data_IF_632253641169
#
_entry.id   IF_632253641169
#
_cell.length_a   1.000
_cell.length_b   1.000
_cell.length_c   1.000
_cell.angle_alpha   90.00
_cell.angle_beta   90.00
_cell.angle_gamma   90.00
#
_symmetry.space_group_name_H-M   'P 1'
#
loop_
_entity.id
_entity.type
_entity.pdbx_description
1 polymer ?
#
# COMPACT_ATOMS: atom_id res chain seq x y z
N UNK A 1 -15.78 9.42 0.04
CA UNK A 1 -17.21 9.55 -0.17
C UNK A 1 -17.64 10.87 -0.43
N UNK A 2 -18.58 10.34 -1.64
CA UNK A 2 -19.46 12.18 -2.22
C UNK A 2 -19.55 12.65 -1.49
N UNK A 3 -19.48 14.20 -1.09
CA UNK A 3 -20.04 15.15 -0.34
C UNK A 3 -21.60 15.73 -1.29
N UNK A 4 -22.54 15.26 -0.41
CA UNK A 4 -23.80 15.62 -1.11
C UNK A 4 -23.95 16.94 -0.46
N UNK A 5 -24.12 17.80 -1.50
CA UNK A 5 -24.46 19.04 -0.87
C UNK A 5 -25.83 18.96 -0.07
N UNK A 6 -25.96 19.42 1.24
CA UNK A 6 -27.06 20.53 1.51
C UNK A 6 -28.12 20.37 0.34
N UNK A 7 -29.46 20.38 0.74
CA UNK A 7 -30.33 21.15 -0.85
C UNK A 7 -30.85 22.71 -0.50
N UNK A 8 -30.28 23.35 0.62
CA UNK A 8 -29.42 25.03 0.99
C UNK A 8 -29.21 25.37 -0.25
N UNK A 9 -27.81 24.47 -0.29
CA UNK A 9 -26.61 24.55 -0.83
C UNK A 9 -27.24 25.01 -2.71
N UNK A 10 -27.47 23.80 -2.89
CA UNK A 10 -27.76 23.30 -4.38
C UNK A 10 -29.49 24.93 -4.55
N UNK A 11 -30.14 25.39 -3.87
CA UNK A 11 -30.90 26.10 -3.90
C UNK A 11 -30.25 27.79 -4.18
N UNK A 12 -29.40 27.91 -3.84
CA UNK A 12 -28.73 29.20 -3.38
C UNK A 12 -27.84 28.82 -4.75
N UNK A 13 -27.52 28.19 -5.37
CA UNK A 13 -26.41 27.95 -6.78
C UNK A 13 -27.76 27.80 -8.09
N UNK A 14 -28.56 27.46 -7.92
CA UNK A 14 -30.00 27.51 -8.92
C UNK A 14 -30.74 28.94 -9.02
N UNK A 15 -30.44 29.73 -8.03
CA UNK A 15 -31.05 30.86 -7.80
C UNK A 15 -29.96 32.21 -8.22
N UNK A 16 -28.91 31.43 -8.33
CA UNK A 16 -27.81 32.62 -8.36
C UNK A 16 -27.43 32.07 -10.16
N UNK A 17 -27.74 31.24 -10.93
CA UNK A 17 -27.91 30.66 -11.94
C UNK A 17 -29.12 31.02 -12.90
N UNK A 18 -30.11 31.49 -12.19
CA UNK A 18 -30.99 31.99 -12.62
C UNK A 18 -31.50 33.07 -13.16
N UNK A 19 -31.01 34.38 -12.17
CA UNK A 19 -31.03 35.11 -12.01
C UNK A 19 -30.19 36.33 -12.71
N UNK A 20 -28.70 34.92 -13.48
CA UNK A 20 -28.19 35.46 -14.51
C UNK A 20 -27.53 36.66 -13.85
N UNK A 21 -26.78 37.30 -12.92
CA UNK A 21 -26.01 38.05 -12.16
C UNK A 21 -24.66 37.59 -12.13
N UNK A 22 -24.05 37.31 -12.87
CA UNK A 22 -22.44 37.25 -12.73
C UNK A 22 -21.59 38.73 -13.20
N UNK A 23 -22.20 39.81 -11.88
CA UNK A 23 -21.99 40.87 -11.93
C UNK A 23 -20.75 41.40 -10.96
N UNK A 24 -19.40 41.38 -11.81
CA UNK A 24 -18.54 42.12 -11.18
C UNK A 24 -18.44 43.50 -10.79
N UNK A 25 -19.12 44.03 -9.56
CA UNK A 25 -19.28 44.89 -8.63
C UNK A 25 -19.27 44.90 -7.23
N UNK A 26 -18.06 45.81 -6.81
CA UNK A 26 -17.41 45.55 -5.80
C UNK A 26 -18.79 46.07 -4.34
N UNK A 27 -18.32 45.49 -2.98
CA UNK A 27 -18.59 46.87 -2.05
C UNK A 27 -17.47 47.07 -1.42
N UNK A 28 -16.95 48.52 -1.52
CA UNK A 28 -15.91 49.14 -1.02
C UNK A 28 -16.16 49.15 0.27
N UNK A 29 -15.38 48.69 1.30
CA UNK A 29 -15.44 49.15 2.80
C UNK A 29 -14.26 48.23 3.85
N UNK A 30 -13.22 49.12 3.52
CA UNK A 30 -11.97 49.49 4.37
C UNK A 30 -10.78 48.13 4.42
N UNK A 31 -9.52 48.90 3.73
CA UNK A 31 -8.88 48.80 3.96
C UNK A 31 -7.82 47.64 4.17
N UNK A 32 -6.76 47.38 3.08
CA UNK A 32 -5.81 46.44 2.78
C UNK A 32 -5.37 45.41 1.56
N UNK A 33 -4.91 46.80 0.84
CA UNK A 33 -3.67 46.47 -0.17
C UNK A 33 -4.53 44.80 -1.28
N UNK A 34 -4.68 44.99 -2.52
CA UNK A 34 -4.41 44.11 -3.61
C UNK A 34 -3.31 43.04 -3.98
N UNK A 35 -3.47 41.81 -3.59
CA UNK A 35 -2.44 40.85 -4.24
C UNK A 35 -1.87 39.52 -3.79
N UNK A 36 -2.76 38.75 -3.49
CA UNK A 36 -2.43 37.18 -3.53
C UNK A 36 -3.66 36.67 -3.04
N UNK A 37 -3.73 36.24 -4.38
CA UNK A 37 -4.41 34.96 -4.61
C UNK A 37 -4.33 33.52 -4.26
N UNK A 38 -4.37 33.79 -2.96
CA UNK A 38 -3.47 32.54 -2.42
C UNK A 38 -4.26 31.55 -1.91
N UNK A 39 -4.82 30.66 -2.37
CA UNK A 39 -5.93 29.45 -2.02
C UNK A 39 -4.76 29.16 -0.61
N UNK A 40 -5.54 29.68 0.28
CA UNK A 40 -5.39 29.23 1.98
C UNK A 40 -5.91 27.52 1.57
N UNK A 41 -4.55 26.58 1.47
CA UNK A 41 -5.02 25.27 2.17
C UNK A 41 -4.68 24.96 3.25
N UNK A 42 -5.73 24.31 3.66
CA UNK A 42 -5.96 23.76 5.49
C UNK A 42 -4.93 23.23 5.68
N UNK A 43 -3.49 23.58 6.44
CA UNK A 43 -2.85 22.65 6.27
C UNK A 43 -2.71 22.38 7.94
N UNK A 44 -2.96 20.83 7.71
CA UNK A 44 -3.14 20.12 9.35
C UNK A 44 -1.66 19.82 9.78
N UNK A 45 -1.62 20.81 10.89
CA UNK A 45 -0.09 21.01 11.69
C UNK A 45 0.00 19.41 12.22
N UNK A 46 -1.03 18.35 12.40
CA UNK A 46 -0.94 17.37 13.06
C UNK A 46 -0.47 16.25 12.48
N UNK A 47 -1.22 16.19 10.99
CA UNK A 47 -0.48 15.58 9.74
C UNK A 47 0.65 15.69 9.73
N UNK A 48 1.78 15.39 10.60
CA UNK A 48 3.00 15.14 10.22
C UNK A 48 2.71 13.66 9.51
N UNK A 49 3.02 14.77 8.26
CA UNK A 49 3.60 14.11 6.74
C UNK A 49 5.22 14.39 6.87
N UNK A 50 5.63 13.42 7.83
CA UNK A 50 7.13 13.62 7.21
C UNK A 50 7.36 12.63 5.97
N UNK A 51 7.64 13.76 4.82
CA UNK A 51 7.39 13.68 3.74
C UNK A 51 8.93 13.48 3.76
N UNK A 52 9.51 12.36 4.09
CA UNK A 52 11.05 12.11 3.49
C UNK A 52 10.79 11.50 1.54
N UNK A 53 11.28 12.69 1.01
CA UNK A 53 10.82 12.67 -0.01
C UNK A 53 12.27 12.60 -0.63
N UNK A 54 12.54 11.43 -0.62
CA UNK A 54 14.34 10.67 -1.18
C UNK A 54 13.30 9.50 -1.55
N UNK A 55 13.44 9.35 -2.96
CA UNK A 55 13.20 7.81 -3.31
C UNK A 55 15.06 7.28 -2.62
N UNK A 56 14.57 6.06 -2.29
CA UNK A 56 15.78 5.12 -2.07
C UNK A 56 16.27 4.32 -3.23
N UNK A 57 17.11 4.72 -3.91
CA UNK A 57 17.51 4.26 -5.02
C UNK A 57 18.59 3.06 -4.46
N UNK A 58 19.20 2.86 -3.28
CA UNK A 58 20.32 1.98 -2.82
C UNK A 58 18.92 1.00 -2.26
N UNK A 59 17.88 0.93 -2.10
CA UNK A 59 17.00 -0.03 -1.43
C UNK A 59 16.57 -0.10 -2.91
N UNK A 60 16.02 0.06 -4.14
CA UNK A 60 16.00 -0.46 -5.03
C UNK A 60 16.37 -1.73 -5.92
N UNK A 61 18.19 -0.99 -5.85
CA UNK A 61 19.72 -1.93 -6.11
C UNK A 61 19.31 -3.06 -4.82
N UNK A 62 19.03 -2.86 -3.95
CA UNK A 62 18.88 -4.53 -3.06
C UNK A 62 17.58 -5.33 -3.37
N UNK A 63 16.74 -4.63 -3.77
CA UNK A 63 15.44 -5.50 -3.91
C UNK A 63 15.85 -6.14 -5.16
N UNK A 64 16.23 -5.41 -6.26
CA UNK A 64 16.41 -6.15 -7.97
C UNK A 64 17.04 -7.26 -7.25
N UNK A 65 18.41 -7.43 -6.55
CA UNK A 65 19.55 -8.42 -6.75
C UNK A 65 18.53 -9.21 -5.32
N UNK A 66 17.61 -8.94 -4.41
CA UNK A 66 16.73 -9.69 -3.45
C UNK A 66 15.71 -11.14 -4.22
N UNK A 67 14.94 -9.94 -5.90
CA UNK A 67 14.31 -10.96 -6.41
C UNK A 67 14.93 -11.84 -7.15
N UNK A 68 16.41 -11.64 -7.57
CA UNK A 68 17.12 -12.36 -8.75
C UNK A 68 17.31 -13.40 -8.04
N UNK A 69 17.77 -13.53 -6.70
CA UNK A 69 18.01 -14.72 -5.75
C UNK A 69 16.64 -15.37 -4.99
N UNK A 70 15.74 -14.52 -4.91
CA UNK A 70 14.49 -14.96 -4.27
C UNK A 70 13.30 -15.84 -5.51
N UNK A 71 14.12 -15.28 -6.49
CA UNK A 71 13.38 -16.31 -7.86
C UNK A 71 13.73 -17.73 -7.99
N UNK A 72 15.82 -17.65 -7.83
CA UNK A 72 15.91 -19.06 -8.36
C UNK A 72 15.61 -19.98 -6.83
N UNK A 73 15.90 -19.60 -5.41
CA UNK A 73 15.28 -20.37 -3.97
C UNK A 73 13.81 -20.59 -3.95
N UNK A 74 13.07 -19.65 -4.76
CA UNK A 74 11.58 -19.83 -4.43
C UNK A 74 11.08 -21.01 -5.78
N UNK A 75 11.50 -20.91 -7.19
CA UNK A 75 11.67 -22.10 -8.15
C UNK A 75 12.23 -23.16 -7.37
N UNK A 76 13.13 -23.59 -7.18
CA UNK A 76 13.85 -24.67 -6.93
C UNK A 76 13.00 -25.16 -5.25
N UNK A 77 12.57 -24.43 -4.41
CA UNK A 77 11.50 -25.06 -3.81
C UNK A 77 10.12 -25.67 -4.49
N UNK A 78 9.51 -25.38 -4.35
CA UNK A 78 8.45 -24.97 -5.47
C UNK A 78 8.62 -26.11 -6.22
N UNK A 79 9.98 -26.52 -7.12
CA UNK A 79 9.94 -27.08 -8.50
C UNK A 79 9.23 -26.91 -9.51
N UNK A 80 8.88 -25.29 -9.84
CA UNK A 80 8.69 -24.68 -10.88
C UNK A 80 8.96 -24.10 -11.01
N UNK A 81 8.90 -23.34 -12.38
CA UNK A 81 9.67 -21.91 -12.88
C UNK A 81 8.72 -20.59 -12.57
N UNK A 82 9.37 -20.27 -11.25
CA UNK A 82 8.41 -18.70 -10.96
C UNK A 82 9.00 -17.48 -11.48
N UNK A 83 8.16 -16.68 -12.00
CA UNK A 83 8.86 -15.33 -11.99
C UNK A 83 8.16 -14.31 -11.01
N UNK A 84 9.14 -13.31 -10.68
CA UNK A 84 8.57 -12.47 -10.22
C UNK A 84 9.56 -11.36 -10.53
N UNK A 85 8.89 -10.09 -10.36
CA UNK A 85 9.00 -8.50 -10.84
C UNK A 85 8.72 -7.67 -9.31
N UNK A 86 9.68 -6.77 -9.58
CA UNK A 86 9.61 -5.52 -8.93
C UNK A 86 8.41 -4.67 -8.75
N UNK A 87 7.26 -3.98 -8.67
CA UNK A 87 6.51 -3.32 -9.12
C UNK A 87 7.12 -1.64 -8.35
N UNK A 88 6.98 -0.97 -7.36
CA UNK A 88 7.17 0.51 -6.65
C UNK A 88 7.46 0.40 -5.43
N UNK A 89 8.38 0.99 -4.98
CA UNK A 89 8.73 1.16 -3.88
C UNK A 89 8.09 2.41 -3.43
N UNK A 90 6.79 3.17 -2.56
CA UNK A 90 6.08 3.64 -2.02
C UNK A 90 5.82 4.38 -0.68
N UNK A 91 6.01 5.37 -0.03
CA UNK A 91 5.56 5.44 1.09
C UNK A 91 4.42 5.57 1.44
N UNK A 92 4.22 5.01 2.75
CA UNK A 92 2.46 4.78 3.02
C UNK A 92 2.24 4.79 4.09
N UNK A 93 1.32 5.73 4.98
CA UNK A 93 1.14 5.61 6.30
C UNK A 93 0.62 3.89 6.47
N UNK A 94 0.88 3.66 7.71
CA UNK A 94 0.93 2.19 8.48
C UNK A 94 -0.51 1.60 8.21
N UNK A 95 -0.78 3.02 9.26
CA UNK A 95 -2.79 3.02 8.98
C UNK A 95 -3.69 3.48 7.85
N UNK A 96 -3.08 3.64 6.67
CA UNK A 96 -3.50 3.60 5.45
C UNK A 96 -3.47 1.94 4.64
N UNK A 97 -1.93 1.56 5.10
CA UNK A 97 -1.56 0.25 4.24
C UNK A 97 -2.26 -1.09 4.89
N UNK A 98 -2.48 -1.12 6.54
CA UNK A 98 -3.57 -1.92 6.81
C UNK A 98 -4.48 -1.96 6.36
N UNK A 99 -5.76 -1.14 6.25
CA UNK A 99 -6.83 -0.88 5.65
C UNK A 99 -6.97 -1.25 4.51
N UNK A 100 -5.74 -1.74 3.61
CA UNK A 100 -5.59 -1.64 1.97
C UNK A 100 -5.72 -3.63 1.86
N UNK A 101 -5.09 -3.81 3.35
CA UNK A 101 -4.61 -5.80 3.37
C UNK A 101 -6.37 -6.21 3.07
N UNK A 102 -6.46 -7.15 2.43
CA UNK A 102 -7.88 -8.63 2.96
C UNK A 102 -7.44 -9.09 3.71
N UNK A 103 -9.09 -8.67 3.80
CA UNK A 103 -9.33 -10.36 5.55
C UNK A 103 -9.51 -11.63 4.69
N UNK A 104 -8.96 -12.93 5.39
CA UNK A 104 -7.90 -12.57 5.97
C UNK A 104 -6.30 -12.38 5.09
N UNK A 105 -5.10 -12.21 5.60
CA UNK A 105 -4.25 -12.21 5.45
C UNK A 105 -3.03 -12.54 6.25
N UNK A 106 -1.77 -13.49 5.55
CA UNK A 106 -0.62 -13.94 6.15
C UNK A 106 -0.04 -12.65 6.76
N UNK A 107 0.53 -12.54 7.98
CA UNK A 107 1.56 -10.76 8.19
C UNK A 107 2.79 -11.85 8.58
N UNK A 108 3.81 -11.76 8.29
CA UNK A 108 4.88 -11.99 9.41
C UNK A 108 5.37 -10.67 9.82
N UNK A 109 5.56 -10.70 11.09
CA UNK A 109 6.53 -9.46 11.77
C UNK A 109 8.07 -10.12 11.80
N UNK A 110 9.16 -9.01 11.16
CA UNK A 110 10.16 -9.46 11.06
C UNK A 110 11.14 -8.43 11.95
N UNK A 111 12.26 -9.06 12.78
CA UNK A 111 13.60 -8.08 13.29
C UNK A 111 14.58 -8.31 12.92
N UNK A 112 14.70 -6.66 12.00
CA UNK A 112 16.24 -6.39 12.18
C UNK A 112 17.34 -6.29 13.44
N UNK A 113 18.40 -6.86 12.99
CA UNK A 113 19.32 -6.90 14.02
C UNK A 113 20.16 -5.57 14.15
N UNK A 114 20.47 -5.34 12.43
CA UNK A 114 21.30 -3.75 12.23
C UNK A 114 20.23 -2.76 12.46
N UNK A 115 18.91 -2.60 12.31
CA UNK A 115 17.70 -1.37 11.92
C UNK A 115 16.88 -1.75 13.13
N UNK A 116 16.41 -0.23 13.55
CA UNK A 116 15.26 0.17 14.95
C UNK A 116 14.42 -0.41 14.14
N UNK A 117 14.07 -1.40 14.71
CA UNK A 117 12.18 -1.63 14.63
C UNK A 117 12.24 -2.87 13.87
N UNK A 118 10.76 -3.19 13.77
CA UNK A 118 10.13 -4.33 13.17
C UNK A 118 9.87 -3.88 11.65
N UNK A 119 9.45 -5.37 11.11
CA UNK A 119 9.25 -5.05 8.99
C UNK A 119 8.34 -5.78 9.18
N UNK A 120 7.51 -5.47 8.66
CA UNK A 120 6.41 -6.39 8.09
C UNK A 120 6.25 -7.10 6.64
N UNK A 121 6.19 -8.10 6.48
CA UNK A 121 6.05 -9.20 5.31
C UNK A 121 5.20 -9.81 5.61
N UNK A 122 4.28 -9.43 4.36
CA UNK A 122 3.04 -9.87 4.10
C UNK A 122 2.31 -10.58 2.64
N UNK A 123 1.72 -11.52 3.04
CA UNK A 123 1.38 -12.36 1.99
C UNK A 123 -0.42 -12.26 1.78
N UNK A 124 -0.81 -12.25 0.72
CA UNK A 124 -2.26 -12.39 0.61
C UNK A 124 -2.13 -13.37 0.42
N UNK A 125 -3.73 -13.84 1.31
CA UNK A 125 -4.67 -15.18 1.48
C UNK A 125 -4.57 -16.04 0.00
N UNK A 126 -4.70 -15.07 -1.09
CA UNK A 126 -4.39 -16.00 -2.41
C UNK A 126 -3.05 -16.29 -2.60
N UNK A 127 -2.05 -15.63 -2.83
CA UNK A 127 -0.46 -16.19 -2.91
C UNK A 127 -0.39 -17.71 -1.92
N UNK A 128 -0.98 -17.21 -0.61
CA UNK A 128 -0.81 -18.49 0.28
C UNK A 128 -1.21 -19.89 0.21
N UNK A 129 -2.41 -19.37 -0.33
CA UNK A 129 -3.28 -21.03 -0.91
C UNK A 129 -2.47 -21.80 -2.35
N UNK A 130 -1.77 -20.62 -2.81
CA UNK A 130 -1.45 -21.27 -4.25
C UNK A 130 -0.21 -21.89 -3.83
N UNK A 131 0.92 -21.71 -2.92
CA UNK A 131 1.99 -21.65 -2.66
C UNK A 131 1.96 -23.45 -1.61
N UNK A 132 0.63 -23.15 -0.84
CA UNK A 132 0.56 -24.52 0.01
C UNK A 132 -0.03 -25.27 -1.24
N UNK A 133 -1.33 -24.98 -1.61
CA UNK A 133 -1.14 -26.36 -3.10
C UNK A 133 0.11 -26.50 -4.03
N UNK A 134 0.88 -25.89 -4.25
CA UNK A 134 2.10 -26.27 -4.92
C UNK A 134 3.07 -27.17 -3.97
N UNK A 135 3.22 -26.92 -3.15
CA UNK A 135 4.29 -27.68 -1.83
C UNK A 135 3.66 -29.17 -1.93
N UNK A 136 2.13 -29.37 -2.01
CA UNK A 136 1.48 -30.28 -1.44
C UNK A 136 1.28 -31.12 -3.11
N UNK A 137 1.70 -30.68 -4.33
CA UNK A 137 1.65 -31.54 -5.53
C UNK A 137 0.24 -31.19 -6.07
N UNK A 138 -0.36 -30.20 -5.88
CA UNK A 138 -1.44 -29.77 -6.20
C UNK A 138 -1.40 -29.21 -7.94
N UNK A 139 -2.44 -30.09 -8.78
CA UNK A 139 -2.75 -28.92 -9.96
C UNK A 139 -3.32 -28.26 -9.92
N UNK A 140 -2.44 -26.83 -10.85
CA UNK A 140 -3.17 -25.54 -11.00
C UNK A 140 -4.54 -25.88 -11.12
N UNK A 141 -5.28 -25.75 -10.10
CA UNK A 141 -7.02 -25.27 -9.94
C UNK A 141 -6.88 -24.11 -9.63
N UNK A 142 -8.09 -23.61 -10.29
CA UNK A 142 -8.31 -22.22 -9.99
C UNK A 142 -8.96 -22.10 -8.56
N UNK A 143 -8.29 -20.76 -7.84
CA UNK A 143 -8.13 -20.37 -6.51
C UNK A 143 -9.71 -20.40 -5.82
N UNK A 144 -10.19 -21.41 -5.47
CA UNK A 144 -12.12 -21.52 -4.58
C UNK A 144 -11.34 -20.28 -3.74
N UNK A 145 -11.92 -19.36 -3.74
CA UNK A 145 -11.88 -18.23 -2.60
C UNK A 145 -12.80 -18.87 -1.25
N UNK A 146 -12.35 -19.91 -0.54
CA UNK A 146 -12.60 -19.87 0.58
C UNK A 146 -12.91 -18.79 1.82
N UNK A 147 -14.02 -17.88 1.45
CA UNK A 147 -13.75 -16.82 2.33
C UNK A 147 -14.11 -16.76 3.87
N UNK A 148 -13.51 -16.49 4.61
CA UNK A 148 -13.69 -16.39 6.10
C UNK A 148 -12.87 -17.29 7.46
N UNK A 149 -12.16 -18.22 6.26
CA UNK A 149 -11.31 -19.14 7.36
C UNK A 149 -9.66 -18.67 7.20
N UNK A 150 -9.41 -18.85 8.60
CA UNK A 150 -8.33 -18.55 9.26
C UNK A 150 -7.24 -20.04 8.32
N UNK A 151 -6.09 -19.68 8.48
CA UNK A 151 -5.23 -20.61 8.12
C UNK A 151 -4.70 -21.78 9.48
N UNK A 152 -4.48 -22.84 8.64
CA UNK A 152 -4.65 -24.14 9.61
C UNK A 152 -2.59 -23.85 9.45
N UNK A 153 -2.62 -24.55 11.04
CA UNK A 153 -1.03 -24.89 11.35
C UNK A 153 -0.49 -24.77 10.44
N UNK A 154 -0.73 -26.28 9.39
CA UNK A 154 0.24 -26.96 8.33
C UNK A 154 0.16 -25.86 7.29
N UNK A 155 -0.51 -25.03 6.97
CA UNK A 155 -0.40 -23.93 6.13
C UNK A 155 0.42 -23.05 6.38
N UNK A 156 0.29 -22.50 7.71
CA UNK A 156 1.24 -21.28 8.35
C UNK A 156 2.73 -21.97 8.39
N UNK A 157 2.63 -23.12 8.42
CA UNK A 157 3.95 -24.30 8.48
C UNK A 157 4.85 -24.05 7.05
N UNK A 158 4.26 -24.15 6.17
CA UNK A 158 4.56 -23.79 4.63
C UNK A 158 4.94 -22.41 4.43
N UNK A 159 3.90 -21.62 4.47
CA UNK A 159 3.86 -19.80 4.83
C UNK A 159 5.46 -19.70 5.37
N UNK A 160 5.86 -19.90 6.76
CA UNK A 160 6.99 -19.85 7.43
C UNK A 160 7.82 -20.33 6.34
N UNK A 161 8.38 -21.00 5.73
CA UNK A 161 9.36 -21.73 5.05
C UNK A 161 9.32 -21.09 3.76
N UNK A 162 8.44 -20.26 3.17
CA UNK A 162 8.91 -19.38 1.95
C UNK A 162 9.59 -18.16 2.36
N UNK A 163 8.89 -18.00 3.88
CA UNK A 163 9.01 -16.24 4.20
C UNK A 163 10.73 -16.47 5.01
N UNK A 164 11.26 -17.35 5.56
CA UNK A 164 12.42 -17.74 5.76
C UNK A 164 13.44 -17.82 4.80
N UNK A 165 12.88 -18.66 3.60
CA UNK A 165 13.72 -18.30 2.33
C UNK A 165 14.20 -16.92 2.06
N UNK A 166 12.94 -16.18 1.97
CA UNK A 166 13.17 -14.75 1.52
C UNK A 166 13.86 -13.82 2.30
N UNK A 167 13.77 -14.34 3.38
CA UNK A 167 14.64 -13.73 4.72
C UNK A 167 16.14 -13.79 4.45
N UNK A 168 16.36 -15.10 4.38
CA UNK A 168 17.99 -15.53 3.80
C UNK A 168 18.64 -14.65 2.47
N UNK A 169 17.77 -14.58 1.51
CA UNK A 169 18.10 -14.03 0.10
C UNK A 169 18.32 -12.00 0.38
N UNK A 170 17.08 -12.16 1.67
CA UNK A 170 16.85 -10.77 1.68
C UNK A 170 18.46 -10.66 2.64
N UNK A 171 18.96 -10.99 3.48
CA UNK A 171 19.98 -11.04 3.75
C UNK A 171 21.08 -11.08 3.52
N UNK A 172 21.39 -11.47 2.13
CA UNK A 172 22.78 -11.80 1.45
C UNK A 172 22.30 -10.87 0.16
N UNK A 173 21.10 -10.17 0.07
CA UNK A 173 20.88 -8.65 -1.20
C UNK A 173 21.57 -7.49 -0.50
N UNK A 174 21.66 -8.01 1.54
CA UNK A 174 21.75 -6.34 2.10
C UNK A 174 23.11 -6.42 2.43
N UNK A 175 24.04 -7.56 1.78
CA UNK A 175 25.61 -7.87 2.61
C UNK A 175 26.16 -7.13 1.40
#
# INVERSE_FOLDING_TARGET
MSQVLSQSEVDALLAAVSEGEIGQGGDAGGGGTPGDDRVVVVYDLTSQDRIIRGRLPQLDVIYEKFMRSFRVSLSSALRKIATLTHASTDFLKFGEFINTLPMPTCMSVLRFNALRGSALFVIESKLAYALVDNFFGGADRPYTKIEGKDFTPIELSIVRKVVDLAIEDLENAWA
#
